data_IF_137239072743
#
_entry.id   IF_137239072743
#
_cell.length_a   1.000
_cell.length_b   1.000
_cell.length_c   1.000
_cell.angle_alpha   90.00
_cell.angle_beta   90.00
_cell.angle_gamma   90.00
#
_symmetry.space_group_name_H-M   'P 1'
#
loop_
_entity.id
_entity.type
_entity.pdbx_description
1 polymer ?
#
# COMPACT_ATOMS: atom_id res chain seq x y z
N UNK A 1 -19.53 -5.80 18.44
CA UNK A 1 -18.10 -6.66 18.58
C UNK A 1 -17.55 -6.21 17.63
N UNK A 2 -16.29 -5.07 17.74
CA UNK A 2 -15.95 -4.49 16.61
C UNK A 2 -14.78 -5.82 16.63
N UNK A 3 -14.87 -6.48 14.98
CA UNK A 3 -13.71 -7.49 14.73
C UNK A 3 -13.09 -6.58 14.29
N UNK A 4 -11.81 -6.76 14.74
CA UNK A 4 -10.34 -6.46 14.33
C UNK A 4 -9.93 -7.34 13.47
N UNK A 5 -10.13 -6.84 12.06
CA UNK A 5 -9.51 -7.57 10.86
C UNK A 5 -8.40 -6.90 10.96
N UNK A 6 -7.39 -8.64 11.50
CA UNK A 6 -5.82 -7.99 11.08
C UNK A 6 -6.12 -8.79 9.50
N UNK A 7 -5.78 -7.39 8.87
CA UNK A 7 -5.17 -7.24 7.26
C UNK A 7 -4.13 -8.11 7.24
N UNK A 8 -4.58 -9.27 6.39
CA UNK A 8 -3.36 -9.91 5.70
C UNK A 8 -2.70 -8.76 4.76
N UNK A 9 -2.05 -8.11 5.04
CA UNK A 9 -0.65 -7.24 3.98
C UNK A 9 -0.57 -8.94 3.40
N UNK A 10 -1.10 -9.24 2.16
CA UNK A 10 -1.04 -10.35 1.41
C UNK A 10 0.55 -9.59 0.96
N UNK A 11 1.77 -9.88 1.74
CA UNK A 11 2.88 -9.77 1.91
C UNK A 11 3.19 -11.06 0.80
N UNK A 12 2.81 -10.06 -1.00
CA UNK A 12 3.84 -11.09 -1.94
C UNK A 12 5.19 -10.54 -1.41
N UNK A 13 5.38 -11.85 -1.02
CA UNK A 13 6.55 -12.34 -0.81
C UNK A 13 7.12 -12.90 -2.58
N UNK A 14 7.33 -11.70 -2.75
CA UNK A 14 7.97 -11.63 -4.34
C UNK A 14 9.03 -11.88 -4.47
N UNK A 15 8.87 -13.30 -4.67
CA UNK A 15 10.80 -14.22 -4.30
C UNK A 15 11.63 -13.29 -5.14
N UNK A 16 12.29 -13.08 -3.83
CA UNK A 16 13.52 -12.16 -3.92
C UNK A 16 14.19 -13.31 -4.50
N UNK A 17 14.08 -14.28 -5.44
CA UNK A 17 15.01 -14.78 -6.04
C UNK A 17 16.15 -14.26 -6.31
N UNK A 18 16.96 -14.38 -5.52
CA UNK A 18 18.86 -15.16 -5.68
C UNK A 18 19.45 -13.80 -6.36
N UNK A 19 20.19 -12.53 -5.89
CA UNK A 19 21.25 -12.39 -6.08
C UNK A 19 21.54 -11.49 -6.87
N UNK A 20 22.40 -10.26 -6.84
CA UNK A 20 23.49 -9.63 -7.18
C UNK A 20 23.13 -8.10 -6.85
N UNK A 21 23.90 -7.64 -6.55
CA UNK A 21 24.53 -6.17 -5.51
C UNK A 21 23.19 -5.61 -4.76
N UNK A 22 23.41 -6.10 -3.62
CA UNK A 22 22.15 -5.22 -2.61
C UNK A 22 23.51 -3.70 -2.57
N UNK A 23 22.33 -2.81 -3.39
CA UNK A 23 23.51 -1.38 -3.40
C UNK A 23 22.91 -0.62 -1.99
N UNK A 24 23.79 0.06 -1.20
CA UNK A 24 23.82 0.44 -0.16
C UNK A 24 22.80 2.05 -0.40
N UNK A 25 22.01 1.74 -0.67
CA UNK A 25 21.25 2.82 -1.42
C UNK A 25 20.42 3.43 -0.40
N UNK A 26 21.06 4.71 0.83
CA UNK A 26 20.39 4.62 1.88
C UNK A 26 19.23 5.96 1.63
N UNK A 27 18.88 5.84 0.33
CA UNK A 27 17.69 6.39 -0.06
C UNK A 27 15.96 6.25 0.58
N UNK A 28 16.46 7.08 1.58
CA UNK A 28 14.91 7.27 2.70
C UNK A 28 13.43 8.33 1.91
N UNK A 29 12.61 8.28 2.14
CA UNK A 29 11.15 8.80 2.36
C UNK A 29 11.07 9.49 3.30
N UNK A 30 10.67 11.14 2.89
CA UNK A 30 10.65 11.89 3.77
C UNK A 30 8.91 12.25 3.44
N UNK A 31 8.23 11.73 4.89
CA UNK A 31 6.70 11.55 5.09
C UNK A 31 6.56 12.51 5.88
N UNK A 32 5.54 13.42 5.24
CA UNK A 32 4.69 14.77 5.83
C UNK A 32 3.39 14.00 6.07
N UNK A 33 3.29 13.42 7.52
CA UNK A 33 2.45 12.78 7.70
C UNK A 33 1.67 13.28 8.48
N UNK A 34 -0.09 13.43 8.46
CA UNK A 34 -0.61 14.65 9.34
C UNK A 34 -0.50 14.82 10.85
N UNK A 35 -0.81 15.50 11.20
CA UNK A 35 -0.41 15.91 12.57
C UNK A 35 -1.17 14.83 13.77
N UNK A 36 -0.29 14.58 14.90
CA UNK A 36 -1.01 13.30 15.51
C UNK A 36 -0.67 11.80 14.80
N UNK A 37 -0.06 11.78 13.80
CA UNK A 37 0.63 10.38 13.40
C UNK A 37 1.04 10.03 13.54
N UNK A 38 1.47 8.42 13.83
CA UNK A 38 2.21 7.79 14.50
C UNK A 38 3.13 7.30 13.11
N UNK A 39 4.28 7.74 13.13
CA UNK A 39 5.22 6.82 12.14
C UNK A 39 6.37 6.13 12.85
N UNK A 40 6.49 4.68 12.59
CA UNK A 40 7.50 3.71 12.95
C UNK A 40 8.26 3.74 11.55
N UNK A 41 9.39 3.48 11.56
CA UNK A 41 10.70 2.92 10.37
C UNK A 41 11.32 2.05 11.02
N UNK A 42 11.03 0.53 10.05
CA UNK A 42 12.04 -0.58 10.68
C UNK A 42 12.76 -0.49 9.14
N UNK A 43 13.46 -1.75 9.41
CA UNK A 43 14.57 -2.30 8.44
C UNK A 43 14.32 -3.85 8.53
N UNK A 44 13.48 -4.40 7.16
CA UNK A 44 13.22 -5.97 7.39
C UNK A 44 14.14 -6.26 6.28
N UNK A 45 15.16 -7.03 6.39
CA UNK A 45 15.93 -7.77 5.29
C UNK A 45 16.99 -6.58 4.66
N UNK A 46 17.21 -5.65 4.93
CA UNK A 46 17.83 -4.66 4.40
C UNK A 46 16.68 -3.88 3.56
N UNK A 47 14.89 -4.01 4.00
CA UNK A 47 14.54 -3.24 2.89
C UNK A 47 13.81 -2.35 4.13
N UNK A 48 13.84 -0.88 3.64
CA UNK A 48 13.18 0.27 4.37
C UNK A 48 11.43 -0.14 4.32
N UNK A 49 10.78 -0.02 5.68
CA UNK A 49 9.31 0.02 5.85
C UNK A 49 9.12 1.03 6.69
N UNK A 50 8.13 1.26 6.14
CA UNK A 50 6.91 2.70 7.05
C UNK A 50 5.88 1.92 7.31
N UNK A 51 5.48 2.02 9.04
CA UNK A 51 4.15 1.89 9.02
C UNK A 51 3.79 3.28 9.58
N UNK A 52 2.29 3.95 9.08
CA UNK A 52 1.70 5.18 9.77
C UNK A 52 0.33 5.10 10.18
N UNK A 53 0.22 4.91 11.52
CA UNK A 53 -0.81 5.10 12.37
C UNK A 53 -1.01 6.33 12.23
N UNK A 54 -2.75 6.56 11.47
CA UNK A 54 -3.69 7.70 11.72
C UNK A 54 -3.82 7.88 13.23
N UNK A 55 -4.06 8.99 13.89
CA UNK A 55 -5.09 9.65 14.97
C UNK A 55 -6.30 8.71 14.78
N UNK A 56 -6.35 8.20 16.32
CA UNK A 56 -8.03 8.19 16.89
C UNK A 56 -9.12 6.74 15.67
N UNK A 57 -8.09 5.74 15.06
CA UNK A 57 -8.50 5.10 14.10
C UNK A 57 -7.77 4.05 14.05
N UNK A 58 -8.11 2.62 13.41
CA UNK A 58 -7.25 1.71 13.34
C UNK A 58 -6.87 1.75 12.14
N UNK A 59 -6.81 2.47 11.20
CA UNK A 59 -6.41 3.08 9.80
C UNK A 59 -4.92 2.46 9.36
N UNK A 60 -4.63 1.87 8.89
CA UNK A 60 -2.94 1.38 8.64
C UNK A 60 -2.85 1.93 7.29
N UNK A 61 -1.62 2.52 7.19
CA UNK A 61 -0.50 2.63 5.98
C UNK A 61 0.89 2.11 6.05
N UNK A 62 1.10 0.84 5.21
CA UNK A 62 2.28 0.82 5.26
C UNK A 62 2.72 0.87 3.74
N UNK A 63 4.30 1.59 3.97
CA UNK A 63 5.22 1.92 2.58
C UNK A 63 6.15 0.52 2.59
N UNK A 64 6.74 0.01 1.83
CA UNK A 64 7.77 -0.94 1.58
C UNK A 64 8.60 -0.12 0.19
N UNK A 65 10.13 -0.22 0.68
CA UNK A 65 10.93 0.06 -0.78
C UNK A 65 10.84 -1.33 -1.40
N UNK A 66 10.35 -1.62 -3.01
CA UNK A 66 10.56 -2.72 -3.47
C UNK A 66 12.63 -2.88 -4.00
N UNK A 67 13.11 -3.15 -3.61
CA UNK A 67 14.27 -3.14 -4.08
C UNK A 67 14.51 -4.08 -5.68
N UNK A 68 13.95 -3.41 -6.94
CA UNK A 68 13.67 -3.56 -8.35
C UNK A 68 13.59 -2.30 -8.81
N UNK A 69 14.25 -1.94 -10.16
CA UNK A 69 14.29 -0.81 -10.76
C UNK A 69 12.82 -0.46 -11.45
N UNK A 70 12.31 0.41 -11.14
CA UNK A 70 10.96 1.12 -11.86
C UNK A 70 10.70 0.95 -13.35
N UNK A 71 9.88 -0.04 -13.64
CA UNK A 71 9.23 0.09 -15.53
C UNK A 71 8.17 0.04 -15.34
N UNK A 72 7.72 0.60 -16.62
CA UNK A 72 5.70 0.86 -16.67
C UNK A 72 5.23 -0.44 -17.06
N UNK A 73 6.16 -1.51 -17.38
CA UNK A 73 5.54 -3.04 -17.86
C UNK A 73 5.49 -3.44 -16.54
N UNK A 74 6.44 -3.48 -15.76
CA UNK A 74 6.22 -4.28 -14.45
C UNK A 74 5.34 -3.74 -13.37
N UNK A 75 5.26 -2.39 -13.22
CA UNK A 75 3.62 -1.86 -12.53
C UNK A 75 2.46 -2.40 -12.78
N UNK A 76 2.45 -2.25 -14.23
CA UNK A 76 0.90 -2.50 -14.74
C UNK A 76 0.65 -4.13 -14.80
N UNK A 77 1.82 -4.85 -15.27
CA UNK A 77 1.70 -6.41 -14.82
C UNK A 77 1.67 -6.43 -13.19
N UNK A 78 2.09 -6.47 -12.26
CA UNK A 78 1.77 -6.08 -10.99
C UNK A 78 0.56 -5.77 -10.50
N UNK A 79 -0.15 -4.20 -10.87
CA UNK A 79 -1.11 -4.01 -10.35
C UNK A 79 -2.66 -5.12 -11.02
N UNK A 80 -2.46 -5.67 -12.34
CA UNK A 80 -3.39 -6.06 -12.99
C UNK A 80 -3.23 -7.73 -12.65
N UNK A 81 -2.29 -7.97 -11.88
CA UNK A 81 -2.13 -9.51 -11.62
C UNK A 81 -2.63 -9.68 -9.49
N UNK A 82 -2.28 -8.62 -9.31
CA UNK A 82 -2.72 -8.26 -7.95
C UNK A 82 -4.55 -7.95 -8.00
N UNK A 83 -4.77 -7.69 -8.81
CA UNK A 83 -6.07 -6.81 -9.01
C UNK A 83 -7.18 -8.59 -8.96
N UNK A 84 -6.47 -8.89 -9.97
CA UNK A 84 -7.06 -10.61 -10.72
C UNK A 84 -7.21 -11.54 -9.32
N UNK A 85 -5.21 -11.04 -8.42
CA UNK A 85 -5.79 -12.33 -7.32
C UNK A 85 -6.34 -11.95 -6.36
N UNK A 86 -6.40 -10.78 -6.03
CA UNK A 86 -7.31 -9.98 -4.68
C UNK A 86 -8.52 -10.98 -4.28
N UNK A 87 -9.23 -10.58 -5.13
CA UNK A 87 -10.97 -10.76 -4.91
C UNK A 87 -10.75 -12.23 -4.51
N UNK A 88 -9.82 -12.92 -5.08
CA UNK A 88 -9.52 -14.91 -4.88
C UNK A 88 -9.47 -14.70 -3.86
N UNK A 89 -8.27 -14.34 -3.56
CA UNK A 89 -7.91 -14.49 -1.90
C UNK A 89 -8.34 -14.38 -1.02
N UNK A 90 -9.20 -12.65 -0.86
CA UNK A 90 -9.90 -12.06 0.23
C UNK A 90 -11.36 -13.68 0.79
N UNK A 91 -11.66 -13.71 -0.40
CA UNK A 91 -13.04 -15.00 -0.45
C UNK A 91 -12.67 -16.01 0.35
N UNK A 92 -11.33 -16.59 -0.20
CA UNK A 92 -10.79 -17.91 0.33
C UNK A 92 -10.40 -17.07 2.13
N UNK A 93 -9.92 -16.31 2.46
CA UNK A 93 -9.80 -15.79 3.77
C UNK A 93 -10.77 -15.88 4.52
N UNK A 94 -12.03 -15.54 4.07
CA UNK A 94 -13.45 -15.27 4.28
C UNK A 94 -14.18 -16.30 5.05
N UNK A 95 -14.07 -17.27 4.45
CA UNK A 95 -14.67 -18.40 3.63
C UNK A 95 -14.90 -18.93 5.21
N UNK A 96 -13.39 -19.21 5.83
CA UNK A 96 -13.59 -19.80 7.53
C UNK A 96 -14.12 -19.17 8.50
N UNK A 97 -14.38 -17.98 7.94
CA UNK A 97 -14.84 -17.00 9.34
C UNK A 97 -16.52 -16.76 9.65
N UNK A 98 -17.02 -17.63 8.25
CA UNK A 98 -18.38 -17.11 7.64
C UNK A 98 -19.37 -16.21 7.40
N UNK A 99 -18.14 -15.02 7.29
CA UNK A 99 -18.37 -13.56 6.88
C UNK A 99 -18.56 -13.96 5.15
N UNK A 100 -19.35 -13.55 4.97
CA UNK A 100 -20.08 -12.86 3.11
C UNK A 100 -19.68 -11.45 2.69
N UNK A 101 -19.36 -11.44 1.68
CA UNK A 101 -19.27 -10.42 0.93
C UNK A 101 -20.75 -10.31 -0.24
N UNK A 102 -21.28 -8.92 -0.19
CA UNK A 102 -21.97 -8.27 -0.94
C UNK A 102 -21.40 -8.03 -2.39
N UNK A 103 -20.23 -7.03 -2.36
CA UNK A 103 -19.42 -6.90 -3.56
C UNK A 103 -18.20 -6.31 -3.23
N UNK A 104 -17.79 -6.54 -4.34
CA UNK A 104 -15.91 -5.72 -4.10
C UNK A 104 -15.80 -5.48 -5.51
N UNK A 105 -15.68 -4.07 -5.34
CA UNK A 105 -15.46 -2.98 -7.03
C UNK A 105 -13.59 -2.75 -6.63
N UNK A 106 -13.63 -2.53 -7.95
CA UNK A 106 -11.63 -1.93 -7.76
C UNK A 106 -12.59 -0.68 -9.15
N UNK A 107 -11.00 -0.01 -8.67
CA UNK A 107 -11.12 1.57 -9.39
C UNK A 107 -9.77 1.51 -9.32
N UNK A 108 -9.56 2.22 -10.77
CA UNK A 108 -7.78 2.64 -11.03
C UNK A 108 -7.62 3.85 -10.03
N UNK A 109 -6.56 4.43 -9.50
CA UNK A 109 -6.21 5.36 -9.22
C UNK A 109 -4.39 5.83 -9.71
N UNK A 110 -4.50 7.13 -10.26
CA UNK A 110 -3.13 7.68 -10.48
C UNK A 110 -2.93 8.92 -9.66
N UNK A 111 -1.74 9.36 -9.13
CA UNK A 111 -1.51 10.05 -8.09
C UNK A 111 -0.10 10.77 -8.99
N UNK A 112 -0.32 12.49 -9.10
CA UNK A 112 1.12 13.07 -9.46
C UNK A 112 1.42 14.03 -8.35
N UNK A 113 2.47 13.57 -7.98
CA UNK A 113 3.49 14.29 -7.32
C UNK A 113 4.58 15.01 -7.98
N UNK A 114 5.12 16.30 -6.95
CA UNK A 114 6.52 16.72 -7.88
C UNK A 114 7.44 15.83 -8.11
N UNK A 115 7.53 14.86 -7.18
CA UNK A 115 8.71 13.89 -7.49
C UNK A 115 8.32 12.45 -7.99
N UNK A 116 7.34 12.32 -7.27
CA UNK A 116 6.62 10.94 -7.62
C UNK A 116 5.42 10.54 -8.52
N UNK A 117 5.31 9.85 -9.61
CA UNK A 117 4.46 9.13 -9.54
C UNK A 117 4.00 7.87 -9.25
N UNK A 118 2.69 8.01 -8.81
CA UNK A 118 2.49 6.79 -8.32
C UNK A 118 1.06 5.87 -9.05
N UNK A 119 1.04 4.69 -9.05
CA UNK A 119 -0.51 4.12 -9.95
C UNK A 119 -0.68 2.95 -8.91
N UNK A 120 -2.25 3.17 -8.55
CA UNK A 120 -2.84 2.02 -7.85
C UNK A 120 -4.09 1.65 -8.21
N UNK A 121 -4.59 0.51 -6.83
CA UNK A 121 -6.20 0.16 -7.23
C UNK A 121 -6.67 0.63 -5.57
N UNK A 122 -7.71 0.70 -6.03
CA UNK A 122 -8.75 0.99 -4.60
C UNK A 122 -9.82 -0.08 -4.57
N UNK A 123 -9.93 -1.07 -3.98
CA UNK A 123 -11.03 -2.16 -4.01
C UNK A 123 -11.77 -1.61 -2.61
N UNK A 124 -13.19 -1.09 -3.07
CA UNK A 124 -14.57 -1.26 -2.21
C UNK A 124 -15.06 -2.37 -2.02
N UNK A 125 -14.94 -2.44 -0.53
CA UNK A 125 -15.46 -3.74 0.37
C UNK A 125 -16.77 -3.85 0.98
N UNK A 126 -17.72 -4.73 0.04
CA UNK A 126 -19.26 -4.56 0.93
C UNK A 126 -19.74 -5.71 1.59
N UNK A 127 -19.90 -6.02 2.58
CA UNK A 127 -20.21 -6.87 3.67
C UNK A 127 -22.04 -7.31 3.24
N UNK A 128 -22.07 -8.41 3.35
CA UNK A 128 -23.56 -8.73 3.00
C UNK A 128 -24.43 -7.99 4.83
N UNK A 129 -23.55 -8.59 5.48
CA UNK A 129 -24.47 -8.71 7.27
C UNK A 129 -24.39 -7.35 7.34
N UNK A 130 -23.64 -6.05 7.90
CA UNK A 130 -23.62 -5.19 8.13
C UNK A 130 -23.30 -3.77 7.20
N UNK A 131 -23.69 -4.33 5.95
CA UNK A 131 -23.91 -2.99 4.47
C UNK A 131 -22.45 -1.91 4.85
N UNK A 132 -21.52 -2.69 5.66
CA UNK A 132 -20.42 -1.41 5.76
C UNK A 132 -19.48 -2.03 4.67
N UNK A 133 -18.59 -0.53 4.64
CA UNK A 133 -17.96 -0.49 3.37
C UNK A 133 -16.74 -0.61 3.88
N UNK A 134 -15.30 -1.04 3.66
CA UNK A 134 -13.94 -0.98 3.73
C UNK A 134 -13.22 -1.14 2.33
N UNK A 135 -12.37 0.23 2.53
CA UNK A 135 -11.62 0.30 1.35
C UNK A 135 -9.83 -0.41 1.70
N UNK A 136 -9.88 -1.00 0.51
CA UNK A 136 -8.12 -1.54 0.39
C UNK A 136 -7.88 -0.82 -0.85
N UNK A 137 -6.00 -0.24 -0.73
CA UNK A 137 -5.61 0.25 -1.91
C UNK A 137 -4.07 0.00 -1.74
N UNK A 138 -3.76 -0.76 -3.15
CA UNK A 138 -2.15 -0.45 -3.17
C UNK A 138 -1.71 0.51 -4.12
N UNK A 139 -0.80 0.75 -4.01
CA UNK A 139 -0.36 1.68 -4.43
C UNK A 139 1.07 1.06 -5.31
N UNK A 140 1.70 1.60 -6.26
CA UNK A 140 3.25 1.61 -6.76
C UNK A 140 3.47 2.73 -6.77
N UNK A 141 4.29 3.65 -5.97
CA UNK A 141 4.83 4.63 -6.06
C UNK A 141 6.56 4.78 -6.73
N UNK A 142 6.70 5.40 -7.61
CA UNK A 142 8.08 5.47 -8.21
C UNK A 142 8.91 7.09 -8.42
N UNK A 143 9.89 6.49 -8.46
CA UNK A 143 10.86 7.81 -8.78
C UNK A 143 11.79 7.38 -10.09
N UNK A 144 12.39 7.53 -10.63
CA UNK A 144 13.27 7.07 -11.72
C UNK A 144 14.06 6.33 -11.25
N UNK A 145 14.20 6.00 -9.84
CA UNK A 145 15.97 5.32 -9.20
C UNK A 145 15.35 4.20 -8.16
N UNK A 146 13.77 4.59 -7.37
CA UNK A 146 12.87 3.64 -6.89
C UNK A 146 11.91 3.54 -6.55
N UNK A 147 11.48 2.14 -6.05
CA UNK A 147 9.98 2.14 -6.58
C UNK A 147 9.54 1.49 -4.91
N UNK A 148 8.62 1.99 -4.55
CA UNK A 148 7.50 2.02 -3.04
C UNK A 148 6.05 0.87 -3.18
N UNK A 149 6.15 0.07 -2.82
CA UNK A 149 4.77 -0.29 -2.69
C UNK A 149 4.20 0.22 -1.63
N UNK A 150 2.56 0.94 -1.48
CA UNK A 150 2.13 1.63 -0.23
C UNK A 150 1.04 0.26 -0.38
N UNK A 151 0.63 0.43 0.98
CA UNK A 151 -0.40 -0.66 1.49
C UNK A 151 -1.96 0.47 2.61
N UNK A 152 -2.69 0.38 1.72
CA UNK A 152 -4.06 1.13 2.44
C UNK A 152 -5.13 0.49 3.20
N UNK A 153 -5.61 0.33 4.47
CA UNK A 153 -6.69 0.21 4.60
C UNK A 153 -7.63 0.92 5.67
N UNK A 154 -8.87 1.41 5.06
CA UNK A 154 -9.62 2.30 6.16
C UNK A 154 -11.13 2.74 5.37
N UNK A 155 -11.17 3.70 5.84
CA UNK A 155 -12.16 4.31 4.93
C UNK A 155 -12.37 5.89 4.00
N UNK A 156 -13.07 5.83 3.54
CA UNK A 156 -12.92 7.08 2.36
C UNK A 156 -12.39 8.13 2.70
N UNK A 157 -12.57 9.18 3.94
CA UNK A 157 -11.91 9.82 4.83
C UNK A 157 -10.28 9.66 4.69
N UNK A 158 -9.64 8.88 5.07
CA UNK A 158 -8.49 8.40 5.22
C UNK A 158 -8.03 8.11 3.77
N UNK A 159 -8.84 7.29 2.99
CA UNK A 159 -8.16 6.77 1.56
C UNK A 159 -7.70 8.66 1.02
N UNK A 160 -8.74 9.72 1.24
CA UNK A 160 -8.05 11.15 0.57
C UNK A 160 -6.92 11.64 1.52
N UNK A 161 -7.09 11.42 2.95
CA UNK A 161 -5.47 11.80 3.45
C UNK A 161 -4.26 11.22 2.96
N UNK A 162 -4.47 9.52 2.66
CA UNK A 162 -3.37 8.79 2.33
C UNK A 162 -3.36 9.60 0.85
N UNK A 163 -4.05 9.58 0.30
CA UNK A 163 -3.71 10.28 -1.22
C UNK A 163 -2.94 11.45 -1.08
N UNK A 164 -3.26 12.46 -0.52
CA UNK A 164 -2.73 13.64 -0.10
C UNK A 164 -1.35 13.77 0.56
N UNK A 165 -1.27 12.21 1.59
CA UNK A 165 -0.15 12.40 2.09
C UNK A 165 0.99 11.77 0.69
N UNK A 166 0.54 10.81 0.03
CA UNK A 166 1.53 10.53 -1.16
C UNK A 166 1.84 11.36 -2.45
N UNK A 167 0.82 12.77 -2.55
CA UNK A 167 1.25 13.84 -3.52
C UNK A 167 2.48 14.68 -2.99
N UNK A 168 2.92 14.22 -1.32
CA UNK A 168 3.43 15.14 -1.22
C UNK A 168 5.19 14.31 -0.70
N UNK A 169 5.38 13.46 -0.72
CA UNK A 169 6.34 12.15 -0.73
C UNK A 169 7.36 12.78 -1.31
N UNK A 170 8.70 13.49 -0.32
CA UNK A 170 9.91 13.94 -0.87
C UNK A 170 11.07 12.65 -0.40
N UNK A 171 11.56 12.73 -1.55
CA UNK A 171 13.37 12.14 -0.92
C UNK A 171 14.08 12.40 -0.44
N UNK A 172 15.01 11.85 0.76
CA UNK A 172 16.41 12.73 1.19
C UNK A 172 16.89 12.99 0.57
N UNK A 173 17.60 12.54 -0.56
CA UNK A 173 18.54 12.99 -1.18
C UNK A 173 18.14 14.00 -2.39
N UNK A 174 16.97 14.69 -2.05
CA UNK A 174 16.38 15.71 -3.69
C UNK A 174 16.85 17.09 -3.04
N UNK A 175 17.49 17.24 -1.58
CA UNK A 175 18.00 18.36 -0.99
C UNK A 175 19.65 18.48 -1.55
N UNK A 176 19.19 18.65 -2.82
CA UNK A 176 20.89 18.99 -3.76
C UNK A 176 20.09 19.93 -4.80
#
# INVERSE_FOLDING_TARGET
MKIKFYILIISLHVLVLSGCGISKDQSSLIIDAPENSKIERTIKNFIPHYEITFPKEDNHLSIIKIPIKPSKEFISTFLDTFTKNFKDELIKQLEPTGIKLEEIKSDNINLKGPIYESKGIVFTITYLSSKDKTLEAIYIINDKKNMWQVSFNGDEAHLKKTNDLLKKLKNSNSKK
#
